data_IF_271064443793
#
_entry.id   IF_271064443793
#
_cell.length_a   1.000
_cell.length_b   1.000
_cell.length_c   1.000
_cell.angle_alpha   90.00
_cell.angle_beta   90.00
_cell.angle_gamma   90.00
#
_symmetry.space_group_name_H-M   'P 1'
#
loop_
_entity.id
_entity.type
_entity.pdbx_description
1 polymer ?
#
# COMPACT_ATOMS: atom_id res chain seq x y z
N UNK A 1 -11.01 9.92 -11.51
CA UNK A 1 -9.55 9.80 -11.22
C UNK A 1 -9.02 8.48 -11.95
N UNK A 2 -7.97 8.14 -12.37
CA UNK A 2 -6.71 7.26 -13.20
C UNK A 2 -6.22 6.40 -11.89
N UNK A 3 -6.07 4.78 -12.18
CA UNK A 3 -4.62 4.37 -11.05
C UNK A 3 -3.35 5.08 -12.29
N UNK A 4 -2.00 5.03 -11.29
CA UNK A 4 -1.07 5.10 -11.78
C UNK A 4 -0.74 3.63 -12.81
N UNK A 5 0.23 4.33 -13.91
CA UNK A 5 0.61 3.94 -15.13
C UNK A 5 1.48 2.52 -14.91
N UNK A 6 2.29 2.48 -13.21
CA UNK A 6 3.42 1.91 -12.79
C UNK A 6 3.28 1.61 -11.74
N UNK A 7 3.83 0.48 -11.36
CA UNK A 7 3.37 0.07 -9.80
C UNK A 7 4.64 0.63 -8.71
N UNK A 8 5.38 1.50 -9.62
CA UNK A 8 5.75 2.24 -8.53
C UNK A 8 4.89 3.55 -8.56
N UNK A 9 4.12 4.21 -8.83
CA UNK A 9 3.41 5.48 -8.90
C UNK A 9 2.24 4.76 -8.01
N UNK A 10 1.76 3.47 -8.16
CA UNK A 10 0.25 3.18 -7.59
C UNK A 10 0.69 2.60 -6.20
N UNK A 11 2.07 2.25 -5.55
CA UNK A 11 2.50 2.08 -4.55
C UNK A 11 2.45 3.43 -3.74
N UNK A 12 2.88 4.02 -3.94
CA UNK A 12 2.99 5.56 -3.39
C UNK A 12 1.53 5.81 -3.46
N UNK A 13 0.73 6.02 -4.55
CA UNK A 13 -1.18 5.99 -4.65
C UNK A 13 -1.89 6.13 -3.63
N UNK A 14 -1.68 4.43 -3.24
CA UNK A 14 -1.90 3.63 -2.20
C UNK A 14 -1.58 3.86 -1.08
N UNK A 15 -0.33 3.88 -0.65
CA UNK A 15 0.25 3.98 0.54
C UNK A 15 -0.60 5.52 1.68
N UNK A 16 -0.27 7.15 0.09
CA UNK A 16 -1.09 7.91 0.49
C UNK A 16 -2.19 7.58 0.74
N UNK A 17 -3.19 7.50 0.02
CA UNK A 17 -4.65 7.40 0.12
C UNK A 17 -5.49 7.01 1.51
N UNK A 18 -4.28 5.20 1.92
CA UNK A 18 -4.42 4.92 3.01
C UNK A 18 -4.53 6.05 4.70
N UNK A 19 -3.10 6.50 4.75
CA UNK A 19 -3.05 7.42 5.44
C UNK A 19 -3.79 8.22 5.23
N UNK A 20 -4.17 9.01 4.19
CA UNK A 20 -5.03 10.39 4.42
C UNK A 20 -6.37 9.98 4.43
N UNK A 21 -6.71 8.89 4.36
CA UNK A 21 -7.89 8.54 4.71
C UNK A 21 -7.85 7.83 6.57
N UNK A 22 -7.32 7.49 7.21
CA UNK A 22 -6.69 7.25 8.24
C UNK A 22 -6.81 8.47 8.55
N UNK A 23 -5.73 9.63 8.80
CA UNK A 23 -5.66 10.56 9.55
C UNK A 23 -6.71 11.68 9.06
N UNK A 24 -7.69 11.53 8.56
CA UNK A 24 -8.68 12.96 8.12
C UNK A 24 -10.21 11.88 8.58
N UNK A 25 -9.94 11.02 8.75
CA UNK A 25 -11.40 10.83 9.37
C UNK A 25 -11.61 9.26 10.37
N UNK A 26 -10.81 9.09 10.80
CA UNK A 26 -10.20 7.75 11.86
C UNK A 26 -10.76 6.41 11.13
N UNK A 27 -10.71 6.39 9.75
CA UNK A 27 -10.90 5.34 9.23
C UNK A 27 -12.37 4.96 8.98
N UNK A 28 -13.45 6.09 8.65
CA UNK A 28 -14.59 5.86 9.16
C UNK A 28 -15.32 5.19 7.84
N UNK A 29 -14.65 6.14 6.53
CA UNK A 29 -15.19 5.19 5.29
C UNK A 29 -14.37 3.95 5.24
N UNK A 30 -13.81 2.92 6.04
CA UNK A 30 -12.50 1.92 5.88
C UNK A 30 -13.83 0.61 4.67
N UNK A 31 -13.53 0.62 4.24
CA UNK A 31 -14.61 -0.19 3.13
C UNK A 31 -13.40 -1.24 2.14
N UNK A 32 -14.66 -2.29 1.59
CA UNK A 32 -13.93 -3.04 0.76
C UNK A 32 -12.84 -2.58 -0.16
N UNK A 33 -13.02 -1.74 -0.57
CA UNK A 33 -11.51 -0.74 -1.73
C UNK A 33 -10.12 -0.86 -0.55
N UNK A 34 -10.63 -0.19 -0.02
CA UNK A 34 -9.12 0.45 0.78
C UNK A 34 -8.67 -1.32 1.64
N UNK A 35 -8.93 -2.43 1.73
CA UNK A 35 -8.79 -3.62 2.25
C UNK A 35 -8.18 -4.50 0.92
N UNK A 36 -8.80 -3.82 -0.26
CA UNK A 36 -7.94 -4.43 -1.40
C UNK A 36 -6.52 -3.78 -2.29
N UNK A 37 -6.84 -2.25 -2.04
CA UNK A 37 -5.68 -1.33 -2.01
C UNK A 37 -4.45 -2.17 -1.03
N UNK A 38 -4.73 -1.76 0.09
CA UNK A 38 -3.40 -2.29 0.99
C UNK A 38 -2.63 -4.01 0.68
N UNK A 39 -4.24 -4.53 0.62
CA UNK A 39 -3.41 -5.87 -0.06
C UNK A 39 -3.02 -6.10 -1.52
N UNK A 40 -2.92 -5.45 -2.47
CA UNK A 40 -2.66 -5.14 -3.68
C UNK A 40 -1.44 -3.99 -3.71
N UNK A 41 -1.44 -3.77 -2.32
CA UNK A 41 0.42 -3.07 -1.75
C UNK A 41 1.67 -4.36 -1.34
N UNK A 42 1.10 -5.07 -0.95
CA UNK A 42 1.56 -6.71 -0.49
C UNK A 42 2.26 -6.93 -2.19
N UNK A 43 1.33 -7.45 -3.20
CA UNK A 43 1.31 -7.97 -4.40
C UNK A 43 2.65 -7.04 -4.99
N UNK A 44 1.97 -6.18 -4.91
CA UNK A 44 3.48 -5.43 -6.13
C UNK A 44 4.82 -4.98 -5.06
N UNK A 45 5.10 -4.81 -3.81
CA UNK A 45 6.19 -5.40 -2.99
C UNK A 45 6.87 -6.37 -3.00
N UNK A 46 6.28 -7.39 -3.79
CA UNK A 46 6.55 -8.48 -4.44
C UNK A 46 7.50 -8.81 -5.59
N UNK A 47 6.68 -7.73 -6.52
CA UNK A 47 7.91 -7.48 -7.82
C UNK A 47 8.73 -6.82 -7.21
N UNK A 48 9.69 -7.12 -8.75
CA UNK A 48 10.89 -6.49 -9.41
C UNK A 48 11.79 -7.11 -8.53
N UNK A 49 12.58 -6.11 -7.24
CA UNK A 49 13.34 -6.60 -5.96
C UNK A 49 12.46 -5.69 -4.98
N UNK A 50 12.80 -7.30 -4.17
CA UNK A 50 11.13 -7.49 -3.15
C UNK A 50 11.72 -6.90 -1.97
N UNK A 51 11.01 -6.95 -0.90
CA UNK A 51 11.56 -5.92 0.28
C UNK A 51 12.07 -7.00 1.16
N UNK A 52 13.36 -6.91 1.74
CA UNK A 52 13.72 -7.85 2.70
C UNK A 52 12.53 -7.84 3.61
N UNK A 53 12.95 -9.75 4.24
CA UNK A 53 12.07 -10.42 5.04
C UNK A 53 11.66 -9.30 6.34
N UNK A 54 12.39 -8.56 7.21
CA UNK A 54 11.85 -7.67 7.94
C UNK A 54 10.95 -6.78 7.91
N UNK A 55 11.21 -6.57 6.64
CA UNK A 55 10.10 -5.30 6.03
C UNK A 55 8.72 -5.89 5.37
N UNK A 56 9.31 -7.26 5.05
CA UNK A 56 8.31 -7.72 4.36
C UNK A 56 7.05 -8.11 5.65
N UNK A 57 7.10 -8.84 6.43
CA UNK A 57 6.47 -9.14 7.70
C UNK A 57 6.31 -7.91 8.40
N UNK A 58 6.89 -6.63 8.53
CA UNK A 58 6.04 -5.08 8.96
C UNK A 58 5.13 -5.21 8.49
N UNK A 59 5.01 -4.96 6.63
CA UNK A 59 4.08 -4.80 5.51
C UNK A 59 2.80 -5.61 6.09
N UNK A 60 3.35 -6.68 6.50
CA UNK A 60 2.42 -7.86 6.78
C UNK A 60 1.81 -8.01 7.72
N UNK A 61 2.12 -7.25 8.90
CA UNK A 61 1.62 -7.11 10.25
C UNK A 61 0.36 -5.70 9.83
N UNK A 62 1.10 -4.61 9.69
CA UNK A 62 0.32 -3.51 9.05
C UNK A 62 -0.96 -3.95 8.20
N UNK A 63 -0.91 -4.99 7.12
CA UNK A 63 -1.79 -4.47 6.10
C UNK A 63 -2.50 -5.81 6.58
N UNK A 64 -2.04 -6.54 7.73
CA UNK A 64 -3.44 -7.86 8.67
C UNK A 64 -4.49 -6.67 9.39
N UNK A 65 -3.60 -6.11 9.95
CA UNK A 65 -4.65 -4.81 11.62
C UNK A 65 -5.25 -4.01 10.64
N UNK A 66 -4.93 -3.05 9.33
CA UNK A 66 -5.62 -2.79 8.44
C UNK A 66 -6.80 -3.20 7.92
N UNK A 67 -6.53 -4.42 7.35
CA UNK A 67 -7.89 -5.59 7.17
C UNK A 67 -8.71 -5.72 8.00
N UNK A 68 -8.27 -5.71 9.41
CA UNK A 68 -9.01 -6.14 10.18
C UNK A 68 -9.95 -4.50 10.65
N UNK A 69 -9.58 -4.01 10.35
CA UNK A 69 -9.84 -2.14 10.50
C UNK A 69 -9.38 -1.64 11.67
N UNK A 70 -8.56 -2.54 12.53
CA UNK A 70 -7.43 -2.23 14.18
C UNK A 70 -6.31 -1.17 13.69
N UNK A 71 -5.88 -0.57 12.41
CA UNK A 71 -4.84 -0.11 12.14
C UNK A 71 -4.25 0.81 13.43
N UNK A 72 -3.24 0.69 14.23
CA UNK A 72 -2.25 1.74 14.40
C UNK A 72 -2.09 3.01 13.74
N UNK A 73 -1.73 3.78 14.10
CA UNK A 73 -0.63 5.17 13.50
C UNK A 73 0.68 4.32 13.04
N UNK A 74 1.51 3.76 13.84
CA UNK A 74 2.54 2.86 13.21
C UNK A 74 2.24 2.27 12.29
N UNK A 75 0.83 1.46 11.99
CA UNK A 75 0.35 0.70 10.91
C UNK A 75 0.29 1.20 9.72
N UNK A 76 -0.12 2.37 9.53
CA UNK A 76 -0.44 3.16 8.76
C UNK A 76 0.81 4.31 8.26
N UNK A 77 1.80 4.66 9.15
CA UNK A 77 2.70 4.81 8.42
C UNK A 77 4.05 3.97 8.52
N UNK A 78 3.70 3.06 8.53
CA UNK A 78 4.62 1.51 7.85
C UNK A 78 4.41 1.97 6.42
N UNK A 79 3.19 2.21 6.04
CA UNK A 79 2.79 1.62 4.32
C UNK A 79 3.33 2.87 3.36
N UNK A 80 3.52 4.38 4.18
CA UNK A 80 4.50 5.30 3.03
C UNK A 80 5.76 4.86 3.40
N UNK A 81 6.36 4.45 4.11
CA UNK A 81 7.47 4.23 4.24
C UNK A 81 8.30 2.94 3.73
N UNK A 82 7.61 1.88 3.82
CA UNK A 82 7.97 0.98 3.04
C UNK A 82 7.69 1.23 1.49
N UNK A 83 6.69 1.82 1.18
CA UNK A 83 5.60 2.35 -0.07
C UNK A 83 7.40 2.95 -0.98
N UNK A 84 8.29 3.87 -0.13
CA UNK A 84 9.62 4.60 -0.92
C UNK A 84 10.35 3.90 -0.71
N UNK A 85 10.55 2.40 0.45
CA UNK A 85 12.02 2.07 0.26
C UNK A 85 12.36 0.96 -0.63
N UNK A 86 11.10 0.42 -0.97
CA UNK A 86 10.38 -0.25 -2.70
C UNK A 86 10.84 -0.02 -3.67
N UNK A 87 10.20 1.34 -3.89
CA UNK A 87 10.42 2.67 -5.07
C UNK A 87 11.80 2.77 -5.35
N UNK A 88 12.21 2.77 -4.25
CA UNK A 88 13.68 3.00 -4.18
C UNK A 88 14.67 2.43 -5.01
N UNK A 89 14.10 0.84 -4.42
CA UNK A 89 14.91 -0.18 -4.59
C UNK A 89 14.17 -0.69 -6.22
N UNK A 90 13.70 0.11 -6.71
CA UNK A 90 13.10 -0.58 -8.43
C UNK A 90 13.19 0.87 -8.62
N UNK A 91 13.91 1.48 -9.70
CA UNK A 91 13.51 2.95 -10.17
C UNK A 91 13.50 2.78 -11.51
N UNK A 92 13.48 1.55 -12.28
CA UNK A 92 13.41 0.76 -13.52
C UNK A 92 11.42 1.08 -13.55
N UNK A 93 10.78 1.96 -14.54
CA UNK A 93 9.26 1.97 -14.66
C UNK A 93 8.80 0.14 -14.72
N UNK A 94 7.84 -0.18 -13.98
CA UNK A 94 7.14 -1.88 -14.20
C UNK A 94 5.89 -0.93 -14.20
N UNK A 95 5.20 -1.65 -15.72
CA UNK A 95 3.98 -1.33 -16.26
C UNK A 95 2.89 -1.78 -14.99
N UNK A 96 1.93 -1.17 -14.81
CA UNK A 96 1.10 -1.46 -14.10
C UNK A 96 -0.16 -2.69 -14.59
N UNK A 97 -0.30 -3.40 -13.84
CA UNK A 97 -1.34 -5.17 -13.92
C UNK A 97 -2.84 -4.13 -13.98
N UNK A 98 -3.93 -4.90 -14.24
CA UNK A 98 -5.19 -4.48 -14.08
C UNK A 98 -5.37 -4.67 -12.54
N UNK A 99 -6.14 -3.63 -12.34
CA UNK A 99 -6.49 -3.49 -10.87
C UNK A 99 -7.56 -3.67 -10.43
N UNK A 100 -7.70 -4.80 -9.23
CA UNK A 100 -9.13 -5.12 -8.64
C UNK A 100 -10.16 -4.28 -8.03
N UNK A 101 -10.00 -3.29 -7.79
CA UNK A 101 -10.52 -2.49 -6.47
C UNK A 101 -10.75 -1.02 -7.25
N UNK A 102 -12.31 -0.20 -7.06
CA UNK A 102 -12.33 0.64 -7.40
C UNK A 102 -11.86 1.91 -6.86
N UNK A 103 -12.49 3.53 -7.24
CA UNK A 103 -11.71 4.41 -7.86
C UNK A 103 -12.61 4.94 -6.62
#
# INVERSE_FOLDING_TARGET
MRYAKTLQGETIRIAGRVSDEFHGNDGINWEKDYKKMVKSLLAITAEGNPLPDPMREELEAAVKHVKKGEPSDADIDTLPRIATVWVRANPDPIPMWDAEYRR
#
